data_IF_082493330857
#
_entry.id   IF_082493330857
#
_cell.length_a   1.000
_cell.length_b   1.000
_cell.length_c   1.000
_cell.angle_alpha   90.00
_cell.angle_beta   90.00
_cell.angle_gamma   90.00
#
_symmetry.space_group_name_H-M   'P 1'
#
loop_
_entity.id
_entity.type
_entity.pdbx_description
1 polymer ?
#
# COMPACT_ATOMS: atom_id res chain seq x y z
N UNK A 1 23.76 -25.87 4.93
CA UNK A 1 22.04 -25.69 5.36
C UNK A 1 21.80 -24.22 5.46
N UNK A 2 20.87 -23.73 4.61
CA UNK A 2 20.64 -22.71 5.44
C UNK A 2 19.69 -22.48 5.70
N UNK A 3 19.25 -22.05 7.09
CA UNK A 3 17.83 -22.19 7.97
C UNK A 3 17.00 -21.03 7.62
N UNK A 4 15.84 -21.70 6.63
CA UNK A 4 14.66 -21.22 6.20
C UNK A 4 14.09 -20.41 7.77
N UNK A 5 14.28 -18.80 7.93
CA UNK A 5 13.95 -18.24 8.93
C UNK A 5 11.94 -18.13 8.99
N UNK A 6 11.52 -18.63 10.45
CA UNK A 6 9.73 -18.83 10.19
C UNK A 6 9.34 -17.15 10.10
N UNK A 7 9.92 -16.36 9.92
CA UNK A 7 9.31 -15.09 10.01
C UNK A 7 8.68 -14.44 9.15
N UNK A 8 8.49 -14.71 7.64
CA UNK A 8 8.04 -14.20 6.37
C UNK A 8 6.93 -14.38 6.30
N UNK A 9 6.36 -14.72 7.55
CA UNK A 9 4.91 -15.10 7.15
C UNK A 9 4.03 -13.83 8.45
N UNK A 10 4.63 -13.73 9.17
CA UNK A 10 4.42 -12.71 10.61
C UNK A 10 4.23 -10.94 9.98
N UNK A 11 5.14 -11.16 9.30
CA UNK A 11 5.66 -9.52 8.70
C UNK A 11 4.60 -9.10 7.62
N UNK A 12 3.97 -10.06 7.04
CA UNK A 12 3.14 -9.48 6.17
C UNK A 12 1.70 -8.84 6.87
N UNK A 13 1.38 -9.64 7.68
CA UNK A 13 0.41 -8.68 8.41
C UNK A 13 0.41 -7.31 9.53
N UNK A 14 1.51 -7.11 8.98
CA UNK A 14 1.55 -5.75 10.18
C UNK A 14 1.79 -4.58 9.17
N UNK A 15 2.19 -4.46 7.66
CA UNK A 15 2.39 -3.54 7.19
C UNK A 15 1.03 -2.79 7.02
N UNK A 16 1.33 -1.16 7.60
CA UNK A 16 0.62 -0.32 7.26
C UNK A 16 0.12 -0.22 6.15
N UNK A 17 -1.35 -0.19 5.82
CA UNK A 17 -2.14 0.56 5.04
C UNK A 17 -2.33 2.22 4.39
N UNK A 18 -2.06 2.16 3.22
CA UNK A 18 -2.29 3.56 2.66
C UNK A 18 -3.16 3.17 1.82
N UNK A 19 -4.22 4.76 1.47
CA UNK A 19 -4.40 4.96 0.34
C UNK A 19 -4.09 6.44 -0.46
N UNK A 20 -3.06 6.12 -1.85
CA UNK A 20 -2.72 6.97 -2.53
C UNK A 20 -3.99 7.77 -3.90
N UNK A 21 -4.39 9.38 -3.16
CA UNK A 21 -5.25 9.55 -4.04
C UNK A 21 -3.89 10.41 -5.33
N UNK A 22 -3.93 10.35 -6.66
CA UNK A 22 -3.54 11.13 -7.41
C UNK A 22 -3.58 10.91 -8.83
N UNK A 23 -4.20 11.87 -9.89
CA UNK A 23 -4.64 11.98 -10.26
C UNK A 23 -3.99 11.45 -11.90
N UNK A 24 -2.45 11.89 -11.69
CA UNK A 24 -1.81 12.12 -13.05
C UNK A 24 -1.24 10.09 -12.96
N UNK A 25 -1.41 9.34 -14.08
CA UNK A 25 -1.08 8.14 -13.71
C UNK A 25 0.83 7.87 -13.54
N UNK A 26 1.28 8.49 -14.16
CA UNK A 26 2.64 8.31 -14.25
C UNK A 26 3.09 8.60 -12.84
N UNK A 27 2.74 9.48 -12.24
CA UNK A 27 3.15 10.24 -10.93
C UNK A 27 2.69 8.73 -9.69
N UNK A 28 0.92 8.83 -9.96
CA UNK A 28 0.83 7.94 -8.89
C UNK A 28 1.49 6.18 -8.81
N UNK A 29 1.55 5.68 -10.51
CA UNK A 29 2.62 4.97 -10.76
C UNK A 29 4.29 4.61 -9.39
N UNK A 30 4.69 6.11 -10.05
CA UNK A 30 6.03 6.19 -9.42
C UNK A 30 5.92 6.01 -7.71
N UNK A 31 4.42 6.51 -7.13
CA UNK A 31 4.36 6.89 -5.98
C UNK A 31 4.13 5.48 -5.21
N UNK A 32 3.36 4.51 -5.41
CA UNK A 32 2.99 3.48 -5.19
C UNK A 32 3.94 2.76 -5.21
N UNK A 33 5.06 2.34 -6.37
CA UNK A 33 6.16 1.36 -6.31
C UNK A 33 7.15 1.97 -5.17
N UNK A 34 7.57 3.20 -5.32
CA UNK A 34 8.07 3.75 -3.91
C UNK A 34 8.03 3.37 -2.65
N UNK A 35 6.73 3.78 -2.25
CA UNK A 35 5.92 3.52 -0.87
C UNK A 35 6.24 2.10 -0.95
N UNK A 36 5.43 1.07 -1.94
CA UNK A 36 5.29 -0.34 -1.56
C UNK A 36 7.02 -0.93 -0.83
N UNK A 37 8.20 -0.31 -1.95
CA UNK A 37 9.39 -0.19 -1.27
C UNK A 37 9.85 -0.13 -0.21
N UNK A 38 8.94 1.02 0.74
CA UNK A 38 9.15 1.32 1.57
C UNK A 38 8.66 0.56 2.82
N UNK A 39 7.76 -0.55 2.46
CA UNK A 39 6.79 -1.76 3.34
C UNK A 39 5.51 -1.17 3.69
N UNK A 40 5.07 -0.12 2.81
CA UNK A 40 3.48 0.08 2.55
C UNK A 40 2.57 -1.33 2.56
N UNK A 41 1.41 -1.56 2.44
CA UNK A 41 0.21 -2.22 1.49
C UNK A 41 -0.23 -0.52 0.85
N UNK A 42 -0.43 -0.06 -0.28
CA UNK A 42 -1.08 0.80 -0.72
C UNK A 42 -1.76 0.34 -1.69
N UNK A 43 -3.40 1.52 -1.75
CA UNK A 43 -4.26 1.07 -2.75
C UNK A 43 -4.46 2.60 -3.01
N UNK A 44 -4.08 2.44 -4.66
CA UNK A 44 -4.26 3.77 -5.38
C UNK A 44 -5.28 3.98 -5.39
N UNK A 45 -5.68 5.21 -6.34
CA UNK A 45 -7.35 6.05 -6.73
C UNK A 45 -6.79 7.13 -7.73
N UNK A 46 -7.29 7.31 -8.94
CA UNK A 46 -7.15 8.48 -9.45
C UNK A 46 -8.12 9.63 -9.16
N UNK A 47 -8.82 9.30 -8.05
CA UNK A 47 -9.78 10.39 -8.17
C UNK A 47 -10.26 10.29 -6.66
N UNK A 48 -10.71 11.14 -5.92
CA UNK A 48 -11.48 11.47 -5.08
C UNK A 48 -12.40 10.62 -4.57
N UNK A 49 -13.08 10.27 -5.22
CA UNK A 49 -14.97 8.77 -5.03
C UNK A 49 -14.01 7.70 -4.65
N UNK A 50 -13.11 7.57 -5.47
CA UNK A 50 -12.17 5.96 -5.36
C UNK A 50 -11.42 5.58 -4.26
N UNK A 51 -10.74 7.11 -3.97
CA UNK A 51 -9.93 7.10 -2.74
C UNK A 51 -10.73 6.86 -1.57
N UNK A 52 -12.30 7.88 -1.02
CA UNK A 52 -12.85 7.75 -0.22
C UNK A 52 -13.46 6.36 -0.55
N UNK A 53 -14.45 5.45 -1.21
CA UNK A 53 -14.57 4.14 -1.19
C UNK A 53 -13.22 3.36 -0.81
N UNK A 54 -11.86 3.12 -0.94
CA UNK A 54 -11.00 2.79 -1.18
C UNK A 54 -10.58 3.06 0.81
N UNK A 55 -10.76 4.41 1.16
CA UNK A 55 -10.67 4.63 2.59
C UNK A 55 -11.37 3.94 3.49
N UNK A 56 -12.95 3.64 2.94
CA UNK A 56 -13.99 3.22 3.55
C UNK A 56 -13.28 1.62 3.44
N UNK A 57 -13.12 1.12 2.97
CA UNK A 57 -12.95 -0.78 2.73
C UNK A 57 -12.04 -1.12 2.97
N UNK A 58 -10.43 -0.30 2.80
CA UNK A 58 -9.69 -0.62 3.36
C UNK A 58 -8.81 -0.48 5.25
N UNK A 59 -9.34 0.87 5.56
CA UNK A 59 -9.56 1.32 6.84
C UNK A 59 -7.90 1.69 7.23
N UNK A 60 -7.76 2.55 5.99
CA UNK A 60 -6.14 3.09 5.74
C UNK A 60 -5.59 3.58 7.15
N UNK A 61 -4.34 3.76 7.56
CA UNK A 61 -3.98 4.51 8.89
C UNK A 61 -3.80 6.22 8.71
N UNK A 62 -3.61 6.37 7.58
CA UNK A 62 -2.90 8.09 6.77
C UNK A 62 -3.88 7.87 5.88
#
# INVERSE_FOLDING_TARGET
MPLESPDRRKAASDRVRLVLVEDDRDTREMYCAWLEHVGFEVFDAEDADTGFLHALHYQPRV
#
